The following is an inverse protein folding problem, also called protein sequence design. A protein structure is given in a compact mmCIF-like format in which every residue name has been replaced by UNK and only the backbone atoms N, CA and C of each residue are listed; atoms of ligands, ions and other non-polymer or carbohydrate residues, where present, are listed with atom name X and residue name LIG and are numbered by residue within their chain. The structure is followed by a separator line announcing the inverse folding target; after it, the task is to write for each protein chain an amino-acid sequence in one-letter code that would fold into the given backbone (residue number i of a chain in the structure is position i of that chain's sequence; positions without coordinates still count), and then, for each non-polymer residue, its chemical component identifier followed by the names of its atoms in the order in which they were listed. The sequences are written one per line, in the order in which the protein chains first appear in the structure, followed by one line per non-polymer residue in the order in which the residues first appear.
data_IF_509205814607
#
_entry.id   IF_509205814607
#
_cell.length_a   1.000
_cell.length_b   1.000
_cell.length_c   1.000
_cell.angle_alpha   90.00
_cell.angle_beta   90.00
_cell.angle_gamma   90.00
#
_symmetry.space_group_name_H-M   'P 1'
#
loop_
_entity.id
_entity.type
_entity.pdbx_description
1 polymer ?
#
# COMPACT_ATOMS: atom_id res chain seq x y z
N UNK A 1 30.52 9.47 31.46
CA UNK A 1 29.40 9.35 29.89
C UNK A 1 28.75 8.59 30.12
N UNK A 2 28.05 8.39 30.67
CA UNK A 2 26.81 7.31 30.68
C UNK A 2 25.34 7.64 29.15
N UNK A 3 25.78 7.03 28.27
CA UNK A 3 24.91 7.14 27.23
C UNK A 3 23.54 6.49 27.51
N UNK A 4 22.89 7.75 27.43
CA UNK A 4 21.23 7.27 27.47
C UNK A 4 20.92 6.82 26.12
N UNK A 5 21.16 4.97 25.56
CA UNK A 5 20.08 4.69 24.69
C UNK A 5 19.07 4.54 25.46
N UNK A 6 18.12 5.53 25.03
CA UNK A 6 16.61 4.75 25.08
C UNK A 6 16.36 4.25 23.54
N UNK A 7 16.14 2.80 23.42
CA UNK A 7 15.90 1.95 22.95
C UNK A 7 14.82 2.83 22.28
N UNK A 8 14.32 3.64 21.43
CA UNK A 8 12.94 3.92 20.60
C UNK A 8 12.78 3.38 19.37
N UNK A 9 11.95 3.13 19.23
CA UNK A 9 11.26 2.13 17.94
C UNK A 9 10.00 3.14 17.87
N UNK A 10 10.01 3.47 16.09
CA UNK A 10 8.65 4.31 15.67
C UNK A 10 7.78 2.41 15.72
N UNK A 11 6.16 2.52 15.70
CA UNK A 11 5.32 1.73 15.21
C UNK A 11 5.42 1.65 14.05
N UNK A 12 6.01 0.61 13.32
CA UNK A 12 5.41 1.13 11.94
C UNK A 12 4.00 1.32 11.07
N UNK A 13 3.62 1.61 10.15
CA UNK A 13 2.74 0.97 9.22
C UNK A 13 2.92 0.44 8.71
N UNK A 14 2.07 -0.47 8.01
CA UNK A 14 1.85 -1.79 7.54
C UNK A 14 2.75 -1.73 6.10
N UNK A 15 3.46 -2.42 5.86
CA UNK A 15 4.74 -2.36 4.98
C UNK A 15 6.16 -1.82 4.88
N UNK A 16 6.10 -1.60 6.48
CA UNK A 16 7.71 -0.78 6.48
C UNK A 16 8.04 -1.90 7.93
N UNK A 17 9.20 -1.71 7.86
CA UNK A 17 10.06 -1.73 9.20
C UNK A 17 11.29 -1.21 9.06
N UNK A 18 11.93 -1.17 10.11
CA UNK A 18 13.11 -0.81 10.92
C UNK A 18 12.66 -0.09 12.11
N UNK A 19 14.01 0.64 12.64
CA UNK A 19 13.70 1.16 14.25
C UNK A 19 12.72 3.12 13.71
N UNK A 20 13.17 2.78 12.65
CA UNK A 20 12.67 4.68 11.82
C UNK A 20 11.18 4.63 10.97
N UNK A 21 10.50 3.15 11.14
CA UNK A 21 9.60 2.97 9.88
C UNK A 21 10.13 3.60 8.42
N UNK A 22 11.51 3.45 7.80
CA UNK A 22 12.06 4.04 6.61
C UNK A 22 11.86 2.50 5.74
N UNK A 23 12.69 1.58 6.00
CA UNK A 23 12.60 0.26 5.09
C UNK A 23 11.18 -0.29 4.36
N UNK A 24 11.08 -0.44 3.27
CA UNK A 24 9.67 -1.24 3.26
C UNK A 24 9.96 -2.65 3.19
N UNK A 25 9.19 -3.41 3.33
CA UNK A 25 8.94 -4.72 3.67
C UNK A 25 8.37 -5.54 2.04
N UNK A 26 8.72 -6.77 2.42
CA UNK A 26 8.16 -7.37 1.25
C UNK A 26 6.73 -7.56 1.56
N UNK A 27 5.92 -6.87 0.28
CA UNK A 27 4.51 -7.00 0.67
C UNK A 27 3.73 -6.68 -0.58
N UNK A 28 2.68 -7.19 -1.06
CA UNK A 28 1.36 -7.60 -1.98
C UNK A 28 1.36 -6.20 -3.04
N UNK A 29 1.51 -5.24 -2.68
CA UNK A 29 1.86 -4.00 -3.67
C UNK A 29 3.18 -3.56 -4.45
N UNK A 30 4.27 -4.35 -4.10
CA UNK A 30 5.29 -3.51 -4.40
C UNK A 30 5.21 -4.60 -6.09
N UNK A 31 4.95 -5.18 -6.23
CA UNK A 31 4.47 -5.51 -7.88
C UNK A 31 3.62 -4.46 -8.57
N UNK A 32 2.92 -4.05 -7.92
CA UNK A 32 2.42 -2.68 -8.47
C UNK A 32 0.90 -3.61 -9.37
N UNK A 33 0.01 -4.12 -8.18
CA UNK A 33 -0.74 -5.04 -9.33
C UNK A 33 -1.34 -4.26 -9.52
N UNK A 34 -2.30 -2.90 -8.85
CA UNK A 34 -2.99 -2.04 -9.78
C UNK A 34 -3.11 -1.25 -11.15
N UNK A 35 -3.99 -1.74 -12.04
CA UNK A 35 -3.96 -1.25 -13.43
C UNK A 35 -4.38 0.02 -13.13
N UNK A 36 -4.07 0.98 -14.70
CA UNK A 36 -4.81 2.25 -15.03
C UNK A 36 -5.09 2.97 -13.78
N UNK A 37 -3.62 3.63 -13.54
CA UNK A 37 -3.88 4.52 -12.22
C UNK A 37 -4.23 4.04 -10.86
N UNK A 38 -4.68 3.00 -10.30
CA UNK A 38 -5.65 2.11 -9.33
C UNK A 38 -4.76 2.24 -8.16
N UNK A 39 -4.90 2.87 -7.06
CA UNK A 39 -4.09 2.68 -5.97
C UNK A 39 -4.07 1.60 -4.94
N UNK A 40 -3.21 1.08 -4.75
CA UNK A 40 -2.89 0.25 -3.86
C UNK A 40 -3.01 -0.01 -2.60
N UNK A 41 -3.76 -0.92 -2.19
CA UNK A 41 -3.96 -0.45 -0.41
C UNK A 41 -3.88 -1.56 0.16
N UNK A 42 -2.88 -1.99 1.45
CA UNK A 42 -2.26 -3.10 2.01
C UNK A 42 -3.73 -3.14 3.16
N UNK A 43 -4.28 -4.65 3.14
CA UNK A 43 -4.58 -4.91 4.10
C UNK A 43 -4.19 -5.96 5.21
N UNK A 44 -3.52 -6.82 4.28
CA UNK A 44 -2.01 -7.43 5.46
C UNK A 44 -0.74 -7.19 4.82
N UNK A 45 0.13 -7.81 4.96
CA UNK A 45 1.36 -7.90 3.73
C UNK A 45 1.25 -8.46 1.98
N UNK A 46 0.05 -9.69 2.79
CA UNK A 46 0.24 -10.46 1.26
C UNK A 46 -1.25 -10.28 0.96
N UNK A 47 -1.93 -9.81 1.30
CA UNK A 47 -3.20 -8.88 0.98
C UNK A 47 -3.60 -7.42 0.50
N UNK A 48 -4.09 -7.22 -0.53
CA UNK A 48 -3.96 -5.89 -0.90
C UNK A 48 -5.52 -6.03 -1.66
N UNK A 49 -6.31 -4.56 -1.50
CA UNK A 49 -7.25 -3.95 -2.79
C UNK A 49 -7.14 -2.64 -3.58
N UNK A 50 -7.60 -2.92 -4.69
CA UNK A 50 -7.23 -1.72 -5.23
C UNK A 50 -8.46 -0.43 -4.91
N UNK A 51 -8.00 0.46 -4.91
CA UNK A 51 -8.97 1.42 -5.37
C UNK A 51 -8.67 2.21 -6.89
N UNK A 52 -9.81 1.73 -7.47
CA UNK A 52 -10.03 1.89 -8.91
C UNK A 52 -10.30 3.36 -9.14
N UNK A 53 -9.98 4.04 -10.09
CA UNK A 53 -10.60 5.11 -10.46
C UNK A 53 -11.40 5.58 -11.34
N UNK A 54 -11.96 6.30 -11.39
CA UNK A 54 -13.97 5.98 -12.07
C UNK A 54 -13.33 5.99 -13.64
N UNK A 55 -14.45 5.17 -14.10
CA UNK A 55 -14.16 4.36 -15.19
C UNK A 55 -13.38 3.17 -15.28
N UNK A 56 -12.84 2.56 -14.23
CA UNK A 56 -12.48 1.20 -13.86
C UNK A 56 -12.73 0.30 -12.86
N UNK A 57 -12.72 -0.57 -12.85
CA UNK A 57 -13.28 -1.89 -12.08
C UNK A 57 -12.51 -3.28 -12.26
N UNK A 58 -13.39 -4.25 -11.66
CA UNK A 58 -12.11 -5.42 -11.03
C UNK A 58 -11.26 -5.33 -9.99
N UNK A 59 -10.71 -6.39 -9.87
CA UNK A 59 -9.58 -6.99 -8.82
C UNK A 59 -8.72 -5.50 -8.84
N UNK A 60 -8.45 -5.86 -10.16
CA UNK A 60 -6.44 -4.80 -10.28
C UNK A 60 -7.09 -3.73 -11.28
N UNK A 61 -8.15 -3.04 -11.40
CA UNK A 61 -8.69 -2.24 -12.28
C UNK A 61 -8.62 -2.65 -13.59
N UNK A 62 -8.53 -3.54 -13.92
CA UNK A 62 -8.39 -3.74 -15.15
C UNK A 62 -9.13 -3.80 -16.21
N UNK A 63 -10.82 -3.82 -15.22
CA UNK A 63 -11.73 -3.63 -16.11
C UNK A 63 -12.77 -2.29 -16.56
N UNK A 64 -12.54 -2.03 -17.75
CA UNK A 64 -13.58 -0.47 -17.92
C UNK A 64 -14.73 -0.76 -17.12
N UNK A 65 -15.18 0.65 -16.54
CA UNK A 65 -16.29 0.51 -16.28
C UNK A 65 -17.36 2.51 -16.74
N UNK A 66 -17.70 2.23 -17.51
CA UNK A 66 -17.41 3.48 -17.95
C UNK A 66 -18.92 4.22 -17.61
N UNK A 67 -19.90 3.52 -16.89
CA UNK A 67 -20.91 3.77 -16.16
C UNK A 67 -20.22 4.60 -14.66
N UNK A 68 -18.99 4.20 -14.42
CA UNK A 68 -18.66 4.15 -13.26
C UNK A 68 -17.62 5.71 -13.38
N UNK A 69 -17.71 6.14 -14.36
CA UNK A 69 -17.17 7.81 -14.82
C UNK A 69 -18.41 8.90 -13.87
N UNK A 70 -18.41 9.78 -13.82
CA UNK A 70 -19.02 11.28 -13.40
C UNK A 70 -19.41 11.07 -14.60
N UNK A 71 -21.01 11.14 -14.88
CA UNK A 71 -21.49 11.51 -16.23
C UNK A 71 -21.73 12.96 -16.32
#
# INVERSE_FOLDING_TARGET
SHGNTFDFRCICRLGYTDRLCLTPSNHACMNAPCRNGGTCELTSLNVFRCRCPPGWSGKTCETPNPCASNP
#
